data_IF_351083647225
#
_entry.id   IF_351083647225
#
_cell.length_a   1.000
_cell.length_b   1.000
_cell.length_c   1.000
_cell.angle_alpha   90.00
_cell.angle_beta   90.00
_cell.angle_gamma   90.00
#
_symmetry.space_group_name_H-M   'P 1'
#
loop_
_entity.id
_entity.type
_entity.pdbx_description
1 polymer ?
#
# COMPACT_ATOMS: atom_id res chain seq x y z
N UNK A 1 -4.15 -0.17 -3.84
CA UNK A 1 -4.83 1.28 -3.94
C UNK A 1 -3.81 2.62 -3.04
N UNK A 2 -3.88 3.13 -3.97
CA UNK A 2 -3.08 4.66 -3.61
C UNK A 2 -3.41 5.33 -2.67
N UNK A 3 -2.48 6.12 -1.77
CA UNK A 3 -2.60 7.77 -1.36
C UNK A 3 -1.88 8.73 -1.53
N UNK A 4 -2.71 9.26 -2.13
CA UNK A 4 -1.97 11.02 -2.76
C UNK A 4 -1.78 12.11 -1.84
N UNK A 5 -2.69 11.67 -0.75
CA UNK A 5 -3.08 13.05 -0.30
C UNK A 5 -3.52 12.02 1.70
N UNK A 6 -3.03 12.94 2.81
CA UNK A 6 -3.30 12.55 3.83
C UNK A 6 -4.72 12.83 3.90
N UNK A 7 -5.54 11.43 4.68
CA UNK A 7 -7.09 11.49 4.95
C UNK A 7 -7.79 11.46 3.94
N UNK A 8 -7.74 11.45 2.60
CA UNK A 8 -8.13 11.32 1.34
C UNK A 8 -8.55 10.08 1.05
N UNK A 9 -9.84 10.06 0.37
CA UNK A 9 -10.13 8.34 -0.03
C UNK A 9 -8.85 7.97 -0.74
N UNK A 10 -8.69 6.14 -0.64
CA UNK A 10 -7.87 5.84 -1.52
C UNK A 10 -8.29 4.99 -3.26
N UNK A 11 -6.95 5.69 -3.76
CA UNK A 11 -7.59 5.24 -5.01
C UNK A 11 -7.05 3.84 -5.95
N UNK A 12 -7.65 3.42 -6.84
CA UNK A 12 -7.04 2.35 -7.31
C UNK A 12 -7.00 2.60 -8.36
N UNK A 13 -5.46 1.87 -8.74
CA UNK A 13 -4.42 2.29 -9.61
C UNK A 13 -3.76 1.02 -10.22
N UNK A 14 -3.38 1.34 -11.36
CA UNK A 14 -2.51 0.51 -12.15
C UNK A 14 -0.79 1.00 -11.95
N UNK A 15 -0.19 0.01 -11.31
CA UNK A 15 1.23 0.44 -11.33
C UNK A 15 1.99 -0.81 -11.73
N UNK A 16 3.18 -0.13 -11.86
CA UNK A 16 4.37 -1.22 -12.14
C UNK A 16 5.26 -1.82 -10.70
N UNK A 17 5.36 -2.93 -10.87
CA UNK A 17 6.12 -3.67 -9.49
C UNK A 17 7.50 -3.99 -10.62
N UNK A 18 8.67 -3.62 -9.63
CA UNK A 18 9.98 -3.97 -10.50
C UNK A 18 10.16 -5.22 -10.04
N UNK A 19 11.50 -6.06 -10.62
CA UNK A 19 11.61 -7.40 -10.03
C UNK A 19 12.34 -6.81 -8.60
N UNK A 20 12.43 -8.58 -7.73
CA UNK A 20 13.03 -8.29 -6.31
C UNK A 20 14.75 -8.43 -6.81
N UNK A 21 15.19 -7.59 -5.57
CA UNK A 21 16.79 -7.74 -5.95
C UNK A 21 17.22 -8.96 -4.91
N UNK A 22 18.67 -8.60 -4.96
CA UNK A 22 19.39 -9.63 -4.00
C UNK A 22 18.65 -10.20 -2.23
N UNK A 23 18.26 -10.68 -1.49
CA UNK A 23 17.53 -10.90 -0.36
C UNK A 23 16.30 -10.47 -0.37
N UNK A 24 15.60 -10.21 -1.55
CA UNK A 24 13.97 -9.38 -1.55
C UNK A 24 12.94 -10.52 -2.28
N UNK A 25 11.82 -10.17 -2.21
CA UNK A 25 10.97 -11.62 -2.38
C UNK A 25 9.86 -11.05 -3.28
N UNK A 26 9.10 -10.97 -3.93
CA UNK A 26 7.88 -10.46 -5.09
C UNK A 26 6.53 -11.71 -4.64
N UNK A 27 5.88 -10.97 -3.66
CA UNK A 27 4.74 -11.63 -3.18
C UNK A 27 3.21 -10.93 -4.15
N UNK A 28 2.54 -12.47 -4.53
CA UNK A 28 0.97 -12.27 -4.88
C UNK A 28 -0.06 -12.15 -3.99
N UNK A 29 -0.33 -10.92 -3.18
CA UNK A 29 -1.46 -10.47 -2.42
C UNK A 29 -2.62 -11.26 -2.27
N UNK A 30 -3.06 -12.16 -1.51
CA UNK A 30 -4.21 -12.98 -1.81
C UNK A 30 -6.02 -12.06 -1.07
N UNK A 31 -5.16 -12.07 -0.37
CA UNK A 31 -6.23 -11.13 0.94
C UNK A 31 -4.94 -10.32 1.67
N UNK A 32 -5.72 -8.93 1.98
CA UNK A 32 -5.09 -8.30 3.01
C UNK A 32 -6.28 -7.35 3.88
N UNK A 33 -6.17 -6.68 5.46
CA UNK A 33 -6.88 -6.55 6.13
C UNK A 33 -6.41 -4.94 6.43
N UNK A 34 -7.24 -4.01 7.24
CA UNK A 34 -6.96 -2.96 7.30
C UNK A 34 -6.56 -2.77 9.29
N UNK A 35 -5.49 -2.36 9.28
CA UNK A 35 -4.89 -1.92 10.62
C UNK A 35 -5.59 -0.76 11.12
N UNK A 36 -5.32 -0.56 12.56
CA UNK A 36 -5.58 1.09 13.10
C UNK A 36 -4.47 1.47 13.04
N UNK A 37 -2.95 1.47 12.96
CA UNK A 37 -1.93 1.73 12.24
C UNK A 37 -2.06 2.06 10.65
N UNK A 38 -2.50 1.39 10.16
CA UNK A 38 -2.86 1.65 8.47
C UNK A 38 -3.37 3.16 8.55
N UNK A 39 -4.56 3.14 9.54
CA UNK A 39 -5.21 4.85 8.94
C UNK A 39 -4.50 5.57 10.41
N UNK A 40 -3.58 5.73 11.25
CA UNK A 40 -3.19 6.84 11.57
C UNK A 40 -1.78 7.15 10.90
N UNK A 41 -1.37 6.41 10.71
CA UNK A 41 -0.10 6.54 9.39
C UNK A 41 -0.80 7.95 7.94
N UNK A 42 -2.01 6.83 7.55
CA UNK A 42 -2.70 7.26 6.32
C UNK A 42 -3.37 8.77 6.60
N UNK A 43 -3.90 9.42 8.06
CA UNK A 43 -4.38 10.72 8.61
C UNK A 43 -3.47 11.35 8.79
N UNK A 44 -2.24 11.03 8.34
CA UNK A 44 -0.69 12.05 8.87
C UNK A 44 -0.77 12.26 10.19
N UNK A 45 -0.97 11.65 11.30
CA UNK A 45 -1.65 11.92 12.84
C UNK A 45 -0.06 11.43 13.57
#
# INVERSE_FOLDING_TARGET
AVAWEAGKPLVIEEVEVAPPQAMEARIRILYTSLCHTDVYFWEAK
#
